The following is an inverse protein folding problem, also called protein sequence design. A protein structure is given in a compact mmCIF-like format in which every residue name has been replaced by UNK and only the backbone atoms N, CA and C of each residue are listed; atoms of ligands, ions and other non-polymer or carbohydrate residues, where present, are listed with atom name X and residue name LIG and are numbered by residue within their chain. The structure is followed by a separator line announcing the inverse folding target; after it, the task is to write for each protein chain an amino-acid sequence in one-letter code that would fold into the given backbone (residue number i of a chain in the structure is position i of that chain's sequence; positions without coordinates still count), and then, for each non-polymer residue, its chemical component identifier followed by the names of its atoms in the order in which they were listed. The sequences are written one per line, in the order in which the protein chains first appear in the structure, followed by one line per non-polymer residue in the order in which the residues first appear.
data_IF_644172082624
#
_entry.id   IF_644172082624
#
_cell.length_a   1.000
_cell.length_b   1.000
_cell.length_c   1.000
_cell.angle_alpha   90.00
_cell.angle_beta   90.00
_cell.angle_gamma   90.00
#
_symmetry.space_group_name_H-M   'P 1'
#
loop_
_entity.id
_entity.type
_entity.pdbx_description
1 polymer ?
#
# COMPACT_ATOMS: atom_id res chain seq x y z
N UNK A 1 10.65 -14.20 2.06
CA UNK A 1 9.59 -14.24 2.29
C UNK A 1 9.13 -12.55 2.98
N UNK A 2 8.30 -12.56 2.61
CA UNK A 2 7.78 -11.23 2.36
C UNK A 2 6.64 -10.86 3.55
N UNK A 3 6.92 -10.60 4.90
CA UNK A 3 5.77 -10.50 5.93
C UNK A 3 4.73 -9.64 5.67
N UNK A 4 3.49 -9.77 6.13
CA UNK A 4 2.23 -9.04 6.09
C UNK A 4 2.80 -7.81 6.56
N UNK A 5 1.90 -6.78 6.43
CA UNK A 5 2.40 -5.32 6.62
C UNK A 5 0.90 -4.22 6.92
N UNK A 6 0.98 -3.62 7.40
CA UNK A 6 -0.46 -2.41 7.73
C UNK A 6 -0.40 -1.80 6.40
N UNK A 7 -1.63 -1.33 5.98
CA UNK A 7 -1.72 -0.65 4.74
C UNK A 7 -2.96 0.14 5.13
N UNK A 8 -3.02 1.26 4.18
CA UNK A 8 -4.41 2.43 4.80
C UNK A 8 -5.68 1.51 4.23
N UNK A 9 -6.46 1.78 4.90
CA UNK A 9 -7.91 0.76 3.89
C UNK A 9 -8.67 1.58 3.39
N UNK A 10 -8.89 2.89 3.96
CA UNK A 10 -9.90 3.94 3.43
C UNK A 10 -9.06 4.77 2.98
N UNK A 11 -9.73 6.28 2.63
CA UNK A 11 -9.73 7.39 2.32
C UNK A 11 -10.18 7.75 4.04
N UNK A 12 -8.98 9.40 4.19
CA UNK A 12 -9.80 10.58 5.47
C UNK A 12 -9.35 11.43 5.27
N UNK A 13 -9.91 12.57 5.77
CA UNK A 13 -9.51 14.06 5.87
C UNK A 13 -9.83 14.49 7.20
N UNK A 14 -8.81 15.10 7.60
CA UNK A 14 -8.94 15.61 8.58
C UNK A 14 -8.06 17.36 8.24
N UNK A 15 -8.87 18.38 9.05
CA UNK A 15 -8.66 19.95 9.81
C UNK A 15 -8.15 20.42 10.21
N UNK A 16 -6.90 20.80 10.29
CA UNK A 16 -6.20 21.34 11.43
C UNK A 16 -6.21 23.08 11.09
N UNK A 17 -6.94 24.30 11.98
CA UNK A 17 -6.16 25.39 12.23
C UNK A 17 -5.10 26.16 12.72
N UNK A 18 -3.76 26.63 12.53
CA UNK A 18 -2.80 26.91 12.93
C UNK A 18 -2.57 28.13 12.71
N UNK A 19 -2.60 29.45 13.78
CA UNK A 19 -1.99 30.37 13.35
C UNK A 19 -3.36 31.11 12.58
N UNK A 20 -4.41 31.31 11.97
CA UNK A 20 -5.64 30.90 10.98
C UNK A 20 -5.38 30.65 10.03
N UNK A 21 -4.10 30.03 9.69
CA UNK A 21 -3.75 29.24 8.32
C UNK A 21 -4.41 27.84 8.48
N UNK A 22 -5.37 27.58 7.63
CA UNK A 22 -6.32 25.96 7.55
C UNK A 22 -5.00 25.05 6.83
N UNK A 23 -5.06 23.82 7.25
CA UNK A 23 -4.06 22.82 7.11
C UNK A 23 -5.35 21.46 6.85
N UNK A 24 -5.47 21.31 5.67
CA UNK A 24 -6.60 19.90 4.97
C UNK A 24 -5.47 18.94 4.97
N UNK A 25 -5.49 18.02 5.63
CA UNK A 25 -4.98 16.91 5.45
C UNK A 25 -5.72 15.89 4.88
N UNK A 26 -5.35 15.09 3.59
CA UNK A 26 -5.96 13.83 2.84
C UNK A 26 -5.15 12.82 3.38
N UNK A 27 -5.27 11.60 3.30
CA UNK A 27 -4.82 10.73 3.72
C UNK A 27 -5.59 9.36 2.64
N UNK A 28 -4.83 8.79 1.72
CA UNK A 28 -5.30 7.93 1.11
C UNK A 28 -4.30 6.47 0.38
N UNK A 29 -5.29 5.28 0.68
CA UNK A 29 -4.41 4.04 -0.37
C UNK A 29 -3.70 4.55 -1.36
N UNK A 30 -2.29 3.97 -1.07
CA UNK A 30 -1.73 4.41 -2.70
C UNK A 30 -0.70 3.14 -3.26
N UNK A 31 -1.31 2.34 -4.23
CA UNK A 31 -0.58 1.11 -4.50
C UNK A 31 1.07 1.19 -5.20
N UNK A 32 0.65 2.37 -5.42
CA UNK A 32 1.81 2.99 -6.88
C UNK A 32 1.94 4.45 -6.82
N UNK A 33 3.27 4.78 -7.28
CA UNK A 33 3.96 6.23 -7.45
C UNK A 33 3.21 7.13 -8.32
N UNK A 34 2.05 6.47 -9.21
CA UNK A 34 1.30 6.29 -10.21
C UNK A 34 -0.28 7.14 -9.70
N UNK A 35 -0.70 6.16 -8.66
CA UNK A 35 -1.81 6.75 -8.29
C UNK A 35 -1.64 7.93 -6.92
N UNK A 36 -0.72 8.24 -6.40
CA UNK A 36 0.01 9.29 -5.88
C UNK A 36 -0.26 10.60 -6.85
N UNK A 37 0.42 10.82 -7.98
CA UNK A 37 0.70 11.42 -8.40
C UNK A 37 -0.97 11.71 -9.16
N UNK A 38 -1.79 10.60 -9.96
CA UNK A 38 -3.10 11.03 -9.81
C UNK A 38 -4.30 11.94 -8.70
N UNK A 39 -3.45 11.12 -7.74
CA UNK A 39 -4.62 11.66 -6.24
C UNK A 39 -4.15 13.18 -6.06
N UNK A 40 -2.86 13.65 -5.97
CA UNK A 40 -2.43 14.98 -6.06
C UNK A 40 -2.99 15.95 -6.91
N UNK A 41 -2.70 15.12 -7.82
CA UNK A 41 -3.50 16.63 -9.31
C UNK A 41 -5.20 16.48 -8.88
N UNK A 42 -5.80 14.77 -8.41
CA UNK A 42 -7.34 15.63 -8.09
C UNK A 42 -7.92 16.60 -7.05
N UNK A 43 -6.56 16.67 -5.94
CA UNK A 43 -6.91 17.84 -4.68
C UNK A 43 -6.38 19.08 -5.69
N UNK A 44 -5.20 18.82 -6.36
CA UNK A 44 -5.06 20.57 -6.99
C UNK A 44 -6.39 21.03 -7.76
N UNK A 45 -7.15 20.54 -8.51
CA UNK A 45 -8.52 20.70 -9.29
C UNK A 45 -9.35 20.84 -8.15
N UNK A 46 -9.56 20.16 -7.44
CA UNK A 46 -10.80 20.40 -6.17
C UNK A 46 -10.63 21.72 -5.31
N UNK A 47 -9.11 22.11 -5.08
CA UNK A 47 -8.61 23.15 -4.23
C UNK A 47 -7.63 23.69 -4.83
N UNK A 48 -8.00 24.59 -6.34
CA UNK A 48 -7.26 25.60 -6.95
C UNK A 48 -6.92 27.30 -6.27
N UNK A 49 -7.45 27.22 -5.47
CA UNK A 49 -7.33 28.76 -4.87
C UNK A 49 -6.60 28.29 -3.24
N UNK A 50 -5.98 27.28 -3.25
CA UNK A 50 -5.02 26.60 -1.95
C UNK A 50 -3.79 27.61 -2.34
N UNK A 51 -3.21 27.74 -1.50
CA UNK A 51 -1.41 28.39 -1.51
C UNK A 51 -0.31 27.06 -1.83
N UNK A 52 -0.45 26.16 -1.37
CA UNK A 52 0.13 24.87 -1.50
C UNK A 52 -0.44 23.36 -1.57
N UNK A 53 0.27 22.56 -2.05
CA UNK A 53 -0.82 20.92 -2.39
C UNK A 53 0.70 20.38 -1.63
N UNK A 54 1.21 20.76 -0.26
CA UNK A 54 2.15 19.87 0.20
C UNK A 54 1.97 18.20 0.08
N UNK A 55 2.44 17.60 -0.22
CA UNK A 55 2.22 15.94 -0.14
C UNK A 55 3.81 15.07 0.28
N UNK A 56 3.59 13.96 0.58
CA UNK A 56 4.20 12.94 1.03
C UNK A 56 3.82 11.37 0.64
N UNK A 57 4.24 10.49 0.22
CA UNK A 57 3.82 9.49 0.10
C UNK A 57 5.00 7.87 0.40
N UNK A 58 4.47 6.81 0.54
CA UNK A 58 4.62 5.72 0.65
C UNK A 58 4.13 4.84 -0.34
N UNK A 59 4.71 4.38 -1.66
CA UNK A 59 3.71 3.75 -2.33
C UNK A 59 3.89 2.19 -2.55
N UNK A 60 3.89 1.81 -1.32
CA UNK A 60 4.55 0.12 -1.29
C UNK A 60 4.83 -0.33 0.12
N UNK A 61 6.10 -1.40 0.63
CA UNK A 61 6.16 -1.19 1.71
C UNK A 61 6.62 -0.61 2.58
N UNK A 62 6.29 -0.35 4.07
CA UNK A 62 6.96 0.63 4.87
C UNK A 62 8.24 0.68 4.93
N UNK A 63 8.96 -0.33 4.42
CA UNK A 63 10.59 -0.32 4.35
C UNK A 63 11.27 0.47 3.12
N UNK A 64 10.59 0.11 2.24
CA UNK A 64 11.03 0.20 0.96
C UNK A 64 11.14 1.73 0.78
N UNK A 65 12.29 2.31 1.01
CA UNK A 65 12.66 3.60 0.64
C UNK A 65 12.74 3.93 -0.82
N UNK A 66 12.99 3.06 -1.97
CA UNK A 66 12.79 3.47 -3.05
C UNK A 66 11.47 3.85 -3.70
N UNK A 67 10.52 3.42 -3.29
CA UNK A 67 9.51 3.59 -2.86
C UNK A 67 8.71 5.17 -2.62
N UNK A 68 9.43 5.86 -2.01
CA UNK A 68 9.22 7.11 -1.43
C UNK A 68 8.95 8.33 -1.79
N UNK A 69 8.11 8.89 -1.56
CA UNK A 69 8.39 10.79 -2.46
C UNK A 69 7.26 11.91 -1.26
N UNK A 70 8.09 12.92 -1.93
CA UNK A 70 7.42 14.05 -0.79
C UNK A 70 7.66 15.43 -1.61
N UNK A 71 7.22 16.50 -1.39
CA UNK A 71 7.20 17.49 -2.01
C UNK A 71 7.08 19.08 -1.00
N UNK A 72 7.66 20.13 -1.51
CA UNK A 72 7.34 21.12 -0.15
C UNK A 72 6.60 21.59 -1.06
N UNK A 73 6.07 21.40 -2.29
CA UNK A 73 5.30 22.66 -3.23
C UNK A 73 5.02 24.41 -3.24
N UNK A 74 6.30 24.82 -3.14
CA UNK A 74 6.78 26.01 -2.70
C UNK A 74 6.83 26.98 -1.67
N UNK A 75 6.46 25.80 -0.51
CA UNK A 75 6.85 26.35 0.82
C UNK A 75 8.34 26.09 1.07
N UNK A 76 8.53 26.55 2.09
CA UNK A 76 10.89 26.96 2.31
C UNK A 76 11.25 25.08 2.40
N UNK A 77 11.99 25.21 1.83
CA UNK A 77 12.58 23.75 1.39
C UNK A 77 12.73 22.99 2.76
N UNK A 78 12.29 22.26 2.71
CA UNK A 78 12.18 21.00 3.88
C UNK A 78 11.35 21.33 5.23
N UNK A 79 10.07 22.42 4.98
CA UNK A 79 9.61 22.94 6.07
C UNK A 79 8.48 21.78 6.04
N UNK A 80 7.94 20.90 4.81
CA UNK A 80 6.74 20.45 4.73
C UNK A 80 6.73 19.10 4.46
N UNK A 81 7.02 18.68 3.41
CA UNK A 81 7.32 17.45 3.03
C UNK A 81 8.19 16.26 3.23
N UNK A 82 9.53 16.99 4.17
CA UNK A 82 9.98 16.17 4.88
C UNK A 82 9.28 15.93 6.18
N UNK A 83 8.86 16.81 7.02
CA UNK A 83 7.75 16.23 8.30
C UNK A 83 6.86 15.34 7.70
N UNK A 84 6.08 15.77 7.10
CA UNK A 84 5.07 14.77 6.64
C UNK A 84 5.40 13.59 6.67
N UNK A 85 6.31 12.82 5.40
CA UNK A 85 6.82 11.49 5.32
C UNK A 85 7.80 10.88 6.46
N UNK A 86 8.33 12.19 7.54
CA UNK A 86 8.73 11.21 8.76
C UNK A 86 7.86 10.77 9.41
N UNK A 87 6.19 11.62 9.77
CA UNK A 87 5.51 11.07 9.99
C UNK A 87 4.54 9.50 9.67
N UNK A 88 4.63 9.31 8.22
CA UNK A 88 4.03 8.40 7.56
C UNK A 88 5.18 7.38 7.69
N UNK A 89 6.62 7.48 7.69
CA UNK A 89 7.65 6.58 8.34
C UNK A 89 7.38 5.96 9.31
N UNK A 90 7.12 6.40 10.56
CA UNK A 90 6.99 6.10 12.07
C UNK A 90 5.89 5.62 12.06
N UNK A 91 4.49 5.88 11.07
CA UNK A 91 3.67 5.21 11.46
C UNK A 91 3.37 3.74 10.96
N UNK A 92 4.62 2.91 10.23
CA UNK A 92 5.24 1.52 9.95
C UNK A 92 3.77 1.11 8.82
N UNK A 93 3.08 2.32 8.29
CA UNK A 93 1.50 1.97 7.26
C UNK A 93 2.14 1.66 5.89
N UNK A 94 2.01 1.54 4.98
CA UNK A 94 2.48 1.44 3.65
C UNK A 94 1.27 1.84 3.06
N UNK A 95 1.48 1.84 1.67
CA UNK A 95 0.48 1.88 0.60
C UNK A 95 -0.55 3.14 0.66
N UNK A 96 0.15 4.18 1.07
CA UNK A 96 -0.28 5.89 1.79
C UNK A 96 -0.05 6.90 1.40
N UNK A 97 -0.76 7.64 0.70
CA UNK A 97 -0.24 8.88 0.69
C UNK A 97 -1.16 10.01 1.10
N UNK A 98 -0.29 11.08 2.16
CA UNK A 98 -0.57 12.01 2.39
C UNK A 98 -0.66 13.37 1.56
N UNK A 99 -1.26 14.31 1.30
CA UNK A 99 -1.33 15.23 0.80
C UNK A 99 -2.29 16.76 1.48
N UNK A 100 -1.12 17.97 2.01
CA UNK A 100 -2.07 18.43 3.43
C UNK A 100 -2.26 19.95 2.50
N UNK A 101 -3.17 20.45 2.14
CA UNK A 101 -3.69 21.23 1.70
C UNK A 101 -3.64 22.41 2.06
N UNK A 102 -3.01 23.64 2.31
CA UNK A 102 -2.73 24.55 2.71
C UNK A 102 -3.70 26.19 2.30
N UNK A 103 -4.46 26.43 3.05
CA UNK A 103 -4.36 28.23 2.79
C UNK A 103 -3.94 28.94 3.80
N UNK A 104 -3.43 30.53 3.35
CA UNK A 104 -2.60 31.02 4.21
C UNK A 104 -3.19 32.13 5.07
N UNK A 105 -3.68 32.63 6.28
CA UNK A 105 -4.17 32.95 7.05
C UNK A 105 -3.97 33.87 7.23
N UNK A 106 -2.86 34.82 6.44
CA UNK A 106 -1.86 36.44 7.32
C UNK A 106 -1.20 36.35 7.56
N UNK A 107 -0.60 35.01 8.61
CA UNK A 107 0.13 35.35 9.44
C UNK A 107 1.38 34.29 8.86
N UNK A 108 2.53 34.68 9.02
CA UNK A 108 3.68 33.26 8.82
C UNK A 108 3.85 32.52 9.78
N UNK A 109 3.68 31.76 9.88
CA UNK A 109 4.69 30.57 10.99
C UNK A 109 5.73 30.29 11.31
N UNK A 110 6.86 30.94 10.13
CA UNK A 110 8.39 30.71 10.52
C UNK A 110 8.45 29.40 10.18
N UNK A 111 9.60 28.79 9.77
CA UNK A 111 10.24 27.32 9.34
C UNK A 111 9.73 26.24 10.57
N UNK A 112 9.91 26.53 11.66
CA UNK A 112 9.53 25.33 12.56
C UNK A 112 8.04 25.12 13.17
N UNK A 113 7.45 26.04 12.69
CA UNK A 113 6.26 26.51 12.56
C UNK A 113 5.31 25.46 11.38
N UNK A 114 6.31 26.38 10.45
CA UNK A 114 5.30 25.05 9.57
C UNK A 114 5.19 23.77 9.42
N UNK A 115 7.14 23.36 9.99
CA UNK A 115 7.17 21.86 10.35
C UNK A 115 6.55 21.03 10.82
N UNK A 116 6.03 22.07 12.44
CA UNK A 116 5.65 21.41 12.97
C UNK A 116 3.72 21.44 12.81
N UNK A 117 3.57 22.31 11.92
CA UNK A 117 1.92 21.88 11.25
C UNK A 117 1.46 20.82 10.48
N UNK A 118 2.81 20.75 9.18
CA UNK A 118 2.87 19.88 8.16
C UNK A 118 2.72 18.14 9.09
N UNK A 119 3.33 18.22 10.13
CA UNK A 119 3.72 17.18 10.42
C UNK A 119 3.12 16.56 11.22
N UNK A 120 2.36 17.69 12.37
CA UNK A 120 0.94 17.52 13.01
C UNK A 120 0.17 16.99 12.73
N UNK A 121 -0.21 17.70 11.17
CA UNK A 121 -1.98 17.43 10.43
C UNK A 121 -1.87 16.20 10.17
N UNK A 122 -0.56 15.79 9.65
CA UNK A 122 -0.46 13.99 9.13
C UNK A 122 -0.38 13.23 9.94
N UNK A 123 0.25 13.80 11.29
CA UNK A 123 0.11 12.69 12.42
C UNK A 123 -1.76 12.91 13.11
N UNK A 124 -2.23 13.53 13.21
CA UNK A 124 -4.05 13.21 13.83
C UNK A 124 -4.73 12.92 12.12
N UNK A 125 -3.96 12.56 11.42
CA UNK A 125 -5.36 12.24 10.60
C UNK A 125 -4.58 11.02 10.55
N UNK A 126 -3.56 10.15 10.73
CA UNK A 126 -2.98 9.06 10.86
C UNK A 126 -3.68 8.59 11.99
N UNK A 127 -4.52 9.15 12.80
CA UNK A 127 -4.53 8.71 14.49
C UNK A 127 -6.01 7.87 14.21
N UNK A 128 -6.62 8.50 13.54
CA UNK A 128 -8.06 8.38 12.53
C UNK A 128 -7.96 7.50 11.57
N UNK A 129 -6.89 7.36 10.83
CA UNK A 129 -6.90 6.64 9.74
C UNK A 129 -6.77 4.72 9.93
N UNK A 130 -8.11 3.84 9.21
CA UNK A 130 -8.57 2.78 9.67
C UNK A 130 -7.14 1.89 8.92
N UNK A 131 -6.82 1.15 8.94
CA UNK A 131 -5.94 0.08 8.47
C UNK A 131 -6.72 -1.18 8.25
N UNK A 132 -5.49 -1.70 7.26
CA UNK A 132 -5.82 -3.54 6.94
C UNK A 132 -4.45 -4.23 7.27
N UNK A 133 -4.34 -5.54 7.52
CA UNK A 133 -3.25 -6.33 7.28
C UNK A 133 -3.24 -7.12 5.75
N UNK A 134 -2.13 -6.57 5.11
CA UNK A 134 -2.08 -6.68 3.54
C UNK A 134 -1.16 -8.05 3.88
N UNK A 135 -1.25 -9.32 2.94
CA UNK A 135 -0.82 -10.57 3.16
C UNK A 135 -0.40 -10.48 1.60
N UNK A 136 1.26 -10.76 1.71
CA UNK A 136 1.91 -10.94 0.45
C UNK A 136 1.64 -12.16 -0.25
N UNK A 137 1.22 -11.58 -1.27
CA UNK A 137 1.08 -13.10 -2.17
C UNK A 137 1.69 -13.37 -3.28
N UNK A 138 2.42 -14.18 -3.82
CA UNK A 138 2.60 -15.02 -4.82
C UNK A 138 1.99 -16.20 -5.68
N UNK A 139 2.77 -15.64 -7.03
CA UNK A 139 2.00 -16.52 -8.47
C UNK A 139 2.79 -17.67 -8.28
N UNK A 140 1.95 -18.72 -8.75
CA UNK A 140 2.25 -20.32 -8.91
C UNK A 140 1.94 -20.95 -9.74
N UNK A 141 2.08 -21.79 -10.72
CA UNK A 141 1.59 -22.35 -11.61
C UNK A 141 1.38 -24.47 -10.59
N UNK A 142 0.48 -24.93 -11.47
CA UNK A 142 0.76 -26.09 -10.38
C UNK A 142 -0.39 -27.06 -11.92
N UNK A 143 -0.05 -28.04 -12.19
CA UNK A 143 -0.82 -28.90 -13.10
C UNK A 143 -0.81 -30.22 -12.50
N UNK A 144 -1.92 -30.58 -12.57
CA UNK A 144 -2.77 -31.65 -11.65
C UNK A 144 -3.90 -32.43 -12.18
N UNK A 145 -3.66 -33.69 -11.94
CA UNK A 145 -5.08 -34.55 -12.83
C UNK A 145 -6.29 -34.08 -12.15
N UNK A 146 -7.37 -34.35 -12.43
CA UNK A 146 -9.16 -34.65 -12.12
C UNK A 146 -9.28 -35.07 -10.77
N UNK A 147 -8.04 -36.50 -10.32
CA UNK A 147 -8.65 -37.31 -9.31
C UNK A 147 -8.46 -35.99 -7.99
N UNK A 148 -7.54 -35.23 -8.26
CA UNK A 148 -6.49 -34.48 -6.84
C UNK A 148 -6.68 -33.21 -7.20
N UNK A 149 -7.69 -32.45 -8.07
CA UNK A 149 -7.86 -31.19 -8.09
C UNK A 149 -8.90 -30.69 -6.70
N UNK A 150 -9.63 -31.54 -5.96
CA UNK A 150 -10.44 -31.47 -4.77
C UNK A 150 -9.62 -31.61 -3.53
N UNK A 151 -8.02 -32.15 -3.21
CA UNK A 151 -7.39 -32.09 -2.40
C UNK A 151 -6.93 -30.79 -2.48
N UNK A 152 -6.26 -30.26 -3.45
CA UNK A 152 -5.36 -29.14 -4.02
C UNK A 152 -5.85 -28.03 -3.68
N UNK A 153 -7.59 -28.00 -4.19
CA UNK A 153 -8.63 -27.23 -3.36
C UNK A 153 -8.39 -26.52 -1.77
N UNK A 154 -8.69 -28.06 -1.21
CA UNK A 154 -8.36 -27.85 -0.13
C UNK A 154 -7.60 -27.38 0.86
N UNK A 155 -6.10 -27.95 0.50
CA UNK A 155 -5.11 -27.01 0.91
C UNK A 155 -4.79 -25.84 0.43
N UNK A 156 -5.07 -25.79 -0.40
CA UNK A 156 -5.10 -23.75 -0.87
C UNK A 156 -6.18 -23.09 0.03
N UNK A 157 -7.17 -23.29 -0.09
CA UNK A 157 -8.13 -22.87 1.19
C UNK A 157 -7.47 -22.50 2.60
N UNK A 158 -6.89 -24.01 3.15
CA UNK A 158 -6.33 -23.84 4.38
C UNK A 158 -4.92 -23.08 4.67
N UNK A 159 -4.62 -22.84 3.69
CA UNK A 159 -3.41 -22.01 3.68
C UNK A 159 -3.63 -20.33 3.04
N UNK A 160 -4.43 -20.20 2.98
CA UNK A 160 -5.32 -18.94 2.57
C UNK A 160 -5.09 -18.61 1.45
N UNK A 161 -5.04 -19.21 0.31
CA UNK A 161 -4.61 -19.21 -0.92
C UNK A 161 -5.88 -18.96 -1.67
N UNK A 162 -5.63 -18.26 -3.03
CA UNK A 162 -6.79 -18.06 -4.37
C UNK A 162 -6.41 -18.65 -5.54
N UNK A 163 -7.61 -19.12 -5.97
CA UNK A 163 -7.57 -19.74 -7.86
C UNK A 163 -7.24 -18.47 -8.28
N UNK A 164 -6.48 -18.14 -9.34
CA UNK A 164 -6.40 -17.31 -10.35
C UNK A 164 -6.76 -17.66 -11.86
N UNK A 165 -6.47 -18.76 -11.90
CA UNK A 165 -7.39 -19.43 -12.81
C UNK A 165 -6.65 -20.54 -12.98
N UNK A 166 -8.17 -21.70 -13.94
CA UNK A 166 -8.09 -22.72 -14.19
C UNK A 166 -8.24 -23.19 -15.52
N UNK A 167 -7.38 -24.13 -16.02
CA UNK A 167 -7.43 -24.59 -17.40
C UNK A 167 -7.18 -25.84 -17.77
N UNK A 168 -8.65 -26.70 -17.92
CA UNK A 168 -9.12 -27.99 -18.41
C UNK A 168 -8.93 -28.77 -19.24
N UNK A 169 -7.64 -29.27 -19.79
CA UNK A 169 -7.39 -29.66 -20.83
C UNK A 169 -7.00 -31.96 -20.25
N UNK A 170 -5.81 -32.29 -20.67
CA UNK A 170 -5.48 -33.86 -20.54
C UNK A 170 -5.21 -33.42 -18.56
N UNK A 171 -4.53 -32.85 -18.15
CA UNK A 171 -4.14 -32.15 -16.55
C UNK A 171 -4.85 -30.85 -16.94
N UNK A 172 -5.20 -30.64 -15.78
CA UNK A 172 -5.78 -29.54 -14.60
C UNK A 172 -4.91 -28.23 -14.79
N UNK A 173 -4.30 -27.20 -15.05
CA UNK A 173 -3.53 -26.24 -15.03
C UNK A 173 -4.01 -25.02 -14.35
N UNK A 174 -3.79 -25.03 -13.25
CA UNK A 174 -3.77 -23.79 -12.40
C UNK A 174 -2.67 -23.01 -12.28
N UNK A 175 -3.20 -21.75 -11.94
CA UNK A 175 -2.73 -20.55 -11.47
C UNK A 175 -3.69 -20.28 -9.98
N UNK A 176 -2.48 -20.40 -9.37
CA UNK A 176 -2.70 -20.09 -7.67
C UNK A 176 -2.20 -18.94 -6.91
N UNK A 177 -2.39 -18.37 -6.36
CA UNK A 177 -1.69 -16.93 -5.52
C UNK A 177 -2.07 -17.46 -4.17
N UNK A 178 -0.54 -17.81 -3.49
CA UNK A 178 -0.29 -17.85 -2.41
C UNK A 178 -0.16 -16.96 -1.25
N UNK A 179 -0.02 -16.85 -0.09
CA UNK A 179 0.73 -16.04 0.57
C UNK A 179 2.37 -16.28 0.88
N UNK A 180 3.00 -15.73 0.40
CA UNK A 180 4.48 -16.06 0.29
C UNK A 180 5.34 -16.95 1.68
N UNK A 181 4.54 -16.86 2.61
CA UNK A 181 4.96 -17.15 4.02
C UNK A 181 4.68 -18.60 4.32
N UNK A 182 3.75 -18.93 3.42
CA UNK A 182 2.97 -20.93 2.97
C UNK A 182 3.08 -21.71 1.61
N UNK A 183 4.48 -20.73 1.15
CA UNK A 183 4.50 -21.64 -0.13
C UNK A 183 5.07 -23.08 0.35
N UNK A 184 6.19 -23.09 1.29
CA UNK A 184 6.67 -24.30 1.71
C UNK A 184 5.74 -25.51 1.99
N UNK A 185 5.05 -24.66 3.41
CA UNK A 185 4.01 -25.65 3.33
C UNK A 185 2.94 -26.43 2.75
N UNK A 186 3.06 -25.40 1.72
CA UNK A 186 1.71 -25.69 0.72
C UNK A 186 2.56 -27.07 -0.43
N UNK A 187 4.01 -26.44 -0.57
CA UNK A 187 4.10 -27.72 -1.19
C UNK A 187 4.62 -28.65 -0.85
N UNK A 188 4.61 -28.70 0.54
CA UNK A 188 5.05 -30.09 1.39
C UNK A 188 3.70 -30.95 1.14
N UNK A 189 2.33 -30.45 1.75
CA UNK A 189 0.95 -30.84 1.60
C UNK A 189 1.17 -31.74 0.09
N UNK A 190 0.90 -30.84 -0.76
CA UNK A 190 1.32 -31.91 -2.22
C UNK A 190 2.14 -32.76 -2.40
N UNK A 191 3.45 -33.00 -2.12
CA UNK A 191 4.21 -33.56 -2.02
C UNK A 191 3.71 -35.03 -0.93
N UNK A 192 3.34 -34.59 -0.05
CA UNK A 192 2.59 -35.68 0.75
C UNK A 192 1.35 -36.44 -0.21
N UNK A 193 0.42 -35.67 -0.19
CA UNK A 193 -0.40 -36.20 -0.81
C UNK A 193 -0.43 -36.85 -2.18
N UNK A 194 0.51 -36.37 -3.21
CA UNK A 194 0.68 -36.57 -4.20
C UNK A 194 1.91 -38.21 -4.31
N UNK A 195 2.57 -38.56 -3.45
CA UNK A 195 3.77 -39.09 -3.49
C UNK A 195 4.90 -38.33 -4.21
N UNK A 196 5.04 -37.20 -4.08
CA UNK A 196 6.11 -36.49 -4.71
C UNK A 196 5.78 -35.92 -5.87
N UNK A 197 4.63 -36.24 -6.54
CA UNK A 197 4.29 -35.90 -7.92
C UNK A 197 3.76 -34.33 -8.33
N UNK A 198 2.78 -33.91 -7.73
CA UNK A 198 2.51 -32.63 -7.42
C UNK A 198 3.93 -31.89 -7.31
N UNK A 199 4.07 -30.46 -7.59
CA UNK A 199 5.27 -29.16 -7.43
C UNK A 199 4.63 -28.26 -8.04
N UNK A 200 4.88 -27.06 -7.40
CA UNK A 200 4.49 -25.83 -7.59
C UNK A 200 6.09 -25.78 -8.77
N UNK A 201 5.50 -24.88 -10.20
CA UNK A 201 6.19 -24.13 -9.97
C UNK A 201 6.21 -22.99 -10.87
N UNK A 202 6.91 -21.62 -10.81
CA UNK A 202 7.56 -20.21 -10.74
C UNK A 202 5.98 -20.14 -12.21
N UNK A 203 5.27 -18.76 -11.42
CA UNK A 203 4.64 -18.60 -13.32
C UNK A 203 5.63 -18.13 -14.49
N UNK A 204 5.40 -18.67 -15.37
CA UNK A 204 6.05 -18.47 -16.43
C UNK A 204 5.19 -17.90 -16.97
N UNK A 205 5.83 -16.25 -17.32
CA UNK A 205 4.61 -15.87 -18.82
C UNK A 205 4.80 -16.71 -19.87
N UNK A 206 3.68 -16.84 -19.99
CA UNK A 206 3.07 -17.19 -21.98
C UNK A 206 3.15 -15.73 -22.27
N UNK A 207 4.17 -15.78 -23.59
CA UNK A 207 4.52 -14.33 -23.82
C UNK A 207 3.10 -13.82 -24.50
#
# INVERSE_FOLDING_TARGET
MSAPYQIAAEEIIDETIVTRSRFICYLKPCASTADAKTFIKSLQVMHPQANHHCYAFIAGRPENSQLYGFSDDGEPSGTAGKPMLAMLMGSEIGELCAVVVRYFGGTKLGPGGLQRAYGGSVRQALALLPTKLKIPMVRKTLACQYTQINDVLYFLDQCGGEIIQQDYNENIELTLALPDEKIDVFQQQLQTMSAGQLTLQPLTKKQ
#
